data_IF_412215048835
#
_entry.id   IF_412215048835
#
_cell.length_a   1.000
_cell.length_b   1.000
_cell.length_c   1.000
_cell.angle_alpha   90.00
_cell.angle_beta   90.00
_cell.angle_gamma   90.00
#
_symmetry.space_group_name_H-M   'P 1'
#
loop_
_entity.id
_entity.type
_entity.pdbx_description
1 polymer ?
#
# COMPACT_ATOMS: atom_id res chain seq x y z
N UNK A 1 9.72 59.89 -9.13
CA UNK A 1 8.46 59.58 -8.05
C UNK A 1 8.10 58.17 -8.41
N UNK A 2 9.33 57.27 -8.17
CA UNK A 2 9.88 56.22 -7.13
C UNK A 2 8.33 55.70 -6.04
N UNK A 3 8.87 54.40 -6.33
CA UNK A 3 7.97 53.77 -5.69
C UNK A 3 9.23 52.44 -5.14
N UNK A 4 9.56 52.74 -4.32
CA UNK A 4 10.01 51.76 -3.14
C UNK A 4 9.91 50.11 -2.97
N UNK A 5 10.47 49.55 -2.61
CA UNK A 5 10.43 48.25 -1.66
C UNK A 5 11.86 47.27 -1.16
N UNK A 6 12.86 47.92 -0.69
CA UNK A 6 13.47 47.63 0.41
C UNK A 6 13.60 45.78 0.31
N UNK A 7 15.17 45.92 -0.57
CA UNK A 7 15.73 44.23 -0.42
C UNK A 7 15.81 44.18 1.62
N UNK A 8 15.60 43.30 1.93
CA UNK A 8 15.93 42.84 3.49
C UNK A 8 16.36 41.65 3.75
N UNK A 9 17.50 41.31 3.45
CA UNK A 9 18.25 39.90 3.16
C UNK A 9 18.21 39.45 4.84
N UNK A 10 16.92 38.74 5.32
CA UNK A 10 16.77 38.06 6.20
C UNK A 10 18.63 36.96 6.20
N UNK A 11 19.40 37.29 7.36
CA UNK A 11 20.45 36.64 7.42
C UNK A 11 20.03 35.37 8.23
N UNK A 12 19.86 34.08 7.38
CA UNK A 12 19.22 32.68 8.29
C UNK A 12 20.65 32.16 8.70
N UNK A 13 20.46 32.24 10.42
CA UNK A 13 21.24 31.81 11.03
C UNK A 13 21.58 30.55 11.31
N UNK A 14 23.06 29.99 11.17
CA UNK A 14 23.45 28.87 11.55
C UNK A 14 22.51 27.31 12.47
N UNK A 15 21.96 27.94 13.23
CA UNK A 15 21.06 26.89 14.42
C UNK A 15 19.42 26.24 13.46
N UNK A 16 18.99 27.73 12.93
CA UNK A 16 17.43 27.19 12.52
C UNK A 16 17.79 26.11 11.40
N UNK A 17 19.44 26.64 10.39
CA UNK A 17 18.80 25.68 9.03
C UNK A 17 19.63 24.32 9.25
N UNK A 18 20.18 24.06 10.67
CA UNK A 18 20.31 22.60 11.62
C UNK A 18 18.95 21.69 11.78
N UNK A 19 18.29 22.80 12.24
CA UNK A 19 17.07 22.32 12.98
C UNK A 19 16.03 22.03 11.79
N UNK A 20 16.01 22.63 10.79
CA UNK A 20 15.19 22.47 9.25
C UNK A 20 15.94 20.78 8.78
N UNK A 21 16.88 20.57 9.21
CA UNK A 21 17.43 19.75 8.39
C UNK A 21 17.33 17.98 9.38
N UNK A 22 17.31 18.61 10.64
CA UNK A 22 16.37 17.52 11.40
C UNK A 22 15.31 17.03 11.43
N UNK A 23 14.59 18.03 11.47
CA UNK A 23 13.07 18.14 11.14
C UNK A 23 12.94 17.18 10.07
N UNK A 24 13.75 17.35 8.35
CA UNK A 24 13.37 16.50 7.74
C UNK A 24 13.93 15.60 7.60
N UNK A 25 14.90 15.00 8.04
CA UNK A 25 15.76 13.97 8.13
C UNK A 25 14.90 12.82 9.31
N UNK A 26 14.27 13.66 10.44
CA UNK A 26 12.85 12.68 11.09
C UNK A 26 12.13 12.63 10.18
N UNK A 27 11.27 12.86 9.54
CA UNK A 27 10.48 13.03 8.42
C UNK A 27 10.82 11.73 7.53
N UNK A 28 12.18 12.14 6.74
CA UNK A 28 12.61 11.28 5.55
C UNK A 28 12.22 9.65 6.63
N UNK A 29 13.18 9.60 7.94
CA UNK A 29 12.86 8.52 9.14
C UNK A 29 11.71 7.80 8.72
N UNK A 30 10.81 8.67 9.56
CA UNK A 30 9.25 8.20 9.10
C UNK A 30 8.97 7.32 8.44
N UNK A 31 9.01 8.14 7.10
CA UNK A 31 8.44 7.51 5.87
C UNK A 31 9.26 6.19 5.06
N UNK A 32 10.54 6.13 5.49
CA UNK A 32 11.08 4.93 5.08
C UNK A 32 10.65 3.48 5.12
N UNK A 33 9.88 3.16 6.27
CA UNK A 33 9.19 1.81 5.81
C UNK A 33 8.61 1.31 4.80
N UNK A 34 9.34 1.16 3.50
CA UNK A 34 9.39 -0.28 2.61
C UNK A 34 10.09 0.09 1.32
N UNK A 35 11.56 0.29 1.72
CA UNK A 35 12.72 0.08 1.02
C UNK A 35 12.68 -1.07 0.95
N UNK A 36 12.10 -2.12 0.15
CA UNK A 36 12.31 -3.48 -0.21
C UNK A 36 13.34 -3.38 -1.13
N UNK A 37 14.63 -3.45 -0.44
CA UNK A 37 16.38 -3.71 -1.29
C UNK A 37 16.00 -5.29 -2.32
N UNK A 38 16.50 -4.97 -3.44
CA UNK A 38 16.30 -6.22 -3.97
C UNK A 38 17.10 -7.13 -3.95
N UNK A 39 16.99 -8.06 -3.41
CA UNK A 39 17.70 -9.21 -3.39
C UNK A 39 17.39 -10.29 -4.47
N UNK A 40 18.50 -10.25 -5.71
CA UNK A 40 18.28 -11.16 -6.62
C UNK A 40 18.40 -12.00 -5.86
N UNK A 41 18.60 -13.36 -5.14
CA UNK A 41 18.72 -14.46 -4.58
C UNK A 41 18.12 -15.14 -4.79
N UNK A 42 18.57 -16.27 -5.73
CA UNK A 42 17.47 -17.17 -6.73
C UNK A 42 16.28 -18.38 -5.82
N UNK A 43 16.05 -17.70 -4.58
CA UNK A 43 15.08 -18.23 -3.92
C UNK A 43 13.88 -17.76 -4.31
N UNK A 44 12.89 -18.29 -3.79
CA UNK A 44 11.36 -17.77 -4.30
C UNK A 44 11.25 -16.86 -3.10
N UNK A 45 10.27 -15.98 -2.79
CA UNK A 45 9.78 -15.39 -1.99
C UNK A 45 8.57 -15.69 -1.07
N UNK A 46 8.40 -15.82 -0.18
CA UNK A 46 7.42 -16.67 0.72
C UNK A 46 6.63 -15.12 1.37
N UNK A 47 5.28 -15.05 0.48
CA UNK A 47 4.53 -14.35 0.88
C UNK A 47 3.32 -14.66 1.69
N UNK A 48 2.50 -13.65 2.44
CA UNK A 48 1.47 -14.36 3.49
C UNK A 48 0.09 -14.47 2.54
N UNK A 49 -0.09 -15.87 2.44
CA UNK A 49 -1.90 -15.94 1.86
C UNK A 49 -2.68 -15.74 2.42
N UNK A 50 -3.60 -15.20 2.47
CA UNK A 50 -5.11 -15.12 3.40
C UNK A 50 -5.93 -14.52 2.66
N UNK A 51 -7.09 -14.80 3.20
CA UNK A 51 -8.54 -14.02 3.19
C UNK A 51 -9.02 -13.62 4.10
N UNK A 52 -9.61 -12.50 4.94
CA UNK A 52 -10.82 -12.20 4.98
C UNK A 52 -12.14 -13.41 5.49
N UNK A 53 -12.23 -13.60 6.33
CA UNK A 53 -12.94 -14.71 7.07
C UNK A 53 -14.08 -14.40 5.95
N UNK A 54 -15.10 -13.19 5.80
CA UNK A 54 -16.22 -13.13 4.65
C UNK A 54 -16.08 -13.41 3.33
N UNK A 55 -14.54 -14.13 2.98
CA UNK A 55 -14.62 -14.65 2.30
C UNK A 55 -14.63 -15.99 1.15
N UNK A 56 -14.91 -16.13 2.30
CA UNK A 56 -15.25 -17.82 2.47
C UNK A 56 -16.44 -18.08 2.03
N UNK A 57 -17.43 -17.60 2.40
CA UNK A 57 -18.57 -17.70 1.88
C UNK A 57 -18.86 -16.89 0.71
N UNK A 58 -18.24 -15.97 0.10
CA UNK A 58 -18.45 -16.00 -0.85
C UNK A 58 -17.87 -16.91 -2.46
N UNK A 59 -16.70 -17.91 -1.91
CA UNK A 59 -16.28 -18.79 -2.54
C UNK A 59 -17.33 -19.87 -2.85
N UNK A 60 -18.07 -20.49 -1.98
CA UNK A 60 -18.62 -20.94 -1.88
C UNK A 60 -19.94 -20.74 -3.50
N UNK A 61 -19.88 -19.12 -3.30
CA UNK A 61 -20.99 -18.63 -4.54
C UNK A 61 -20.69 -18.23 -5.63
N UNK A 62 -19.27 -18.65 -6.03
CA UNK A 62 -18.91 -18.95 -7.15
C UNK A 62 -17.82 -17.81 -7.77
N UNK A 63 -16.95 -16.72 -6.76
CA UNK A 63 -16.03 -16.44 -5.99
C UNK A 63 -14.63 -17.28 -7.25
N UNK A 64 -14.59 -18.52 -6.60
CA UNK A 64 -13.75 -19.64 -6.68
C UNK A 64 -13.26 -19.60 -8.35
N UNK A 65 -14.53 -19.30 -9.10
CA UNK A 65 -13.80 -19.20 -10.68
C UNK A 65 -12.85 -17.97 -11.11
N UNK A 66 -12.86 -17.39 -9.81
CA UNK A 66 -11.95 -15.92 -10.40
C UNK A 66 -10.71 -15.49 -10.02
N UNK A 67 -10.81 -16.48 -8.26
CA UNK A 67 -9.47 -16.76 -7.40
C UNK A 67 -9.37 -18.17 -6.89
N UNK A 68 -8.04 -17.87 -6.84
CA UNK A 68 -7.57 -19.25 -5.91
C UNK A 68 -7.81 -19.14 -4.88
N UNK A 69 -8.47 -20.16 -3.99
CA UNK A 69 -8.49 -20.54 -2.99
C UNK A 69 -6.94 -19.89 -1.81
N UNK A 70 -7.14 -19.32 -0.94
CA UNK A 70 -6.02 -18.86 -0.36
C UNK A 70 -5.97 -20.17 1.30
N UNK A 71 -4.43 -20.09 1.58
CA UNK A 71 -4.01 -21.41 2.46
C UNK A 71 -4.95 -21.02 3.44
N UNK A 72 -5.36 -19.45 4.47
CA UNK A 72 -6.23 -19.48 5.12
C UNK A 72 -7.11 -18.67 5.44
N UNK A 73 -8.56 -18.39 5.92
CA UNK A 73 -9.74 -17.88 5.99
C UNK A 73 -9.35 -17.39 7.33
N UNK A 74 -9.46 -16.00 8.01
CA UNK A 74 -9.16 -15.78 9.08
C UNK A 74 -9.19 -13.82 9.19
N UNK A 75 -10.10 -13.74 9.96
CA UNK A 75 -10.34 -12.11 10.63
C UNK A 75 -8.99 -11.92 10.80
N UNK A 76 -8.17 -12.57 11.18
CA UNK A 76 -6.79 -11.78 11.83
C UNK A 76 -5.94 -11.11 10.22
N UNK A 77 -6.50 -11.52 9.02
CA UNK A 77 -6.36 -11.53 7.41
C UNK A 77 -6.59 -9.55 7.40
N UNK A 78 -7.28 -9.54 8.44
CA UNK A 78 -8.40 -7.96 8.34
C UNK A 78 -7.32 -7.27 8.90
N UNK A 79 -6.41 -5.78 7.97
CA UNK A 79 -5.63 -5.00 9.09
C UNK A 79 -4.11 -6.02 8.94
N UNK A 80 -3.52 -5.64 10.18
CA UNK A 80 -2.56 -5.79 10.85
C UNK A 80 -2.76 -6.89 11.05
N UNK A 81 -1.39 -8.04 10.41
CA UNK A 81 -1.92 -9.46 10.38
C UNK A 81 -0.94 -9.99 11.97
N UNK A 82 -1.76 -10.94 12.70
CA UNK A 82 -0.46 -11.89 13.61
C UNK A 82 0.03 -12.60 13.22
N UNK A 83 1.33 -12.22 12.56
CA UNK A 83 2.39 -13.52 11.79
C UNK A 83 2.72 -15.12 12.00
N UNK A 84 2.14 -15.17 13.66
CA UNK A 84 1.97 -16.37 13.47
C UNK A 84 1.64 -17.26 13.18
N UNK A 85 0.43 -17.16 13.27
CA UNK A 85 -0.88 -18.09 12.58
C UNK A 85 -0.64 -18.28 11.26
N UNK A 86 -0.44 -17.33 10.21
CA UNK A 86 -0.59 -17.02 8.78
C UNK A 86 0.41 -18.00 7.74
N UNK A 87 -0.34 -18.56 7.07
CA UNK A 87 0.22 -19.29 6.12
C UNK A 87 1.20 -18.37 5.10
N UNK A 88 2.85 -18.88 4.89
CA UNK A 88 3.20 -18.48 3.61
C UNK A 88 3.19 -19.23 2.85
N UNK A 89 2.94 -18.82 1.14
CA UNK A 89 3.52 -19.53 0.07
C UNK A 89 4.83 -19.00 -0.60
N UNK A 90 5.39 -19.73 -1.38
CA UNK A 90 6.10 -19.54 -2.19
C UNK A 90 6.05 -18.83 -3.45
N UNK A 91 5.91 -17.54 -3.90
CA UNK A 91 6.10 -16.78 -4.88
C UNK A 91 7.28 -16.45 -5.76
N UNK A 92 7.34 -16.63 -6.99
CA UNK A 92 8.26 -16.62 -7.89
C UNK A 92 8.02 -15.12 -8.75
N UNK A 93 7.03 -13.97 -7.90
CA UNK A 93 6.69 -12.79 -8.46
C UNK A 93 6.47 -12.11 -6.62
N UNK A 94 6.67 -10.72 -7.19
CA UNK A 94 5.63 -9.70 -6.00
C UNK A 94 4.83 -10.29 -4.84
N UNK A 95 4.75 -9.81 -3.67
CA UNK A 95 3.36 -10.29 -3.04
C UNK A 95 2.35 -8.90 -3.31
N UNK A 96 1.22 -9.29 -3.35
CA UNK A 96 0.10 -8.63 -2.96
C UNK A 96 -1.01 -8.33 -2.01
N UNK A 97 -0.97 -6.94 -1.76
CA UNK A 97 -2.27 -7.14 -0.48
C UNK A 97 -3.44 -6.02 -1.26
N UNK A 98 -4.42 -6.75 -1.60
CA UNK A 98 -5.63 -6.42 -1.96
C UNK A 98 -6.73 -5.88 -0.88
N UNK A 99 -7.64 -4.66 -1.24
CA UNK A 99 -8.52 -4.09 0.11
C UNK A 99 -9.79 -3.60 -0.92
N UNK A 100 -10.60 -3.71 -0.51
CA UNK A 100 -11.89 -3.99 -0.94
C UNK A 100 -12.86 -2.97 0.61
N UNK A 101 -13.86 -2.78 0.17
CA UNK A 101 -14.46 -2.28 0.87
C UNK A 101 -16.12 -2.93 0.80
N UNK A 102 -16.30 -3.22 2.24
CA UNK A 102 -17.61 -4.29 2.06
C UNK A 102 -18.90 -3.36 1.75
N UNK A 103 -19.42 -3.48 1.03
CA UNK A 103 -21.13 -3.21 0.54
C UNK A 103 -21.72 -3.64 0.93
N UNK A 104 -22.93 -3.34 1.39
CA UNK A 104 -23.86 -4.37 1.98
C UNK A 104 -25.72 -3.76 1.43
N UNK A 105 -26.45 -4.01 1.01
CA UNK A 105 -27.56 -3.39 0.10
C UNK A 105 -27.39 -2.11 -0.57
N UNK A 106 -25.85 -1.80 -1.12
CA UNK A 106 -25.69 -0.99 -1.47
C UNK A 106 -24.80 0.65 -0.30
N UNK A 107 -24.93 0.12 0.25
CA UNK A 107 -24.45 0.79 1.48
C UNK A 107 -22.44 0.38 1.80
N UNK A 108 -21.78 1.53 1.96
CA UNK A 108 -20.56 1.20 2.39
C UNK A 108 -20.55 0.25 4.16
N UNK A 109 -20.53 -0.64 4.39
CA UNK A 109 -20.43 -1.01 5.77
C UNK A 109 -19.27 -0.27 6.86
N UNK A 110 -18.23 0.44 5.99
CA UNK A 110 -17.14 1.12 6.88
C UNK A 110 -16.22 -0.44 7.19
N UNK A 111 -16.41 -1.73 6.85
CA UNK A 111 -15.47 -2.72 7.08
C UNK A 111 -14.69 -2.57 5.42
N UNK A 112 -13.60 -3.18 5.80
CA UNK A 112 -12.79 -3.56 4.96
C UNK A 112 -12.18 -5.06 4.74
N UNK A 113 -12.34 -5.57 3.52
CA UNK A 113 -11.84 -7.19 3.54
C UNK A 113 -10.69 -6.93 2.64
N UNK A 114 -9.80 -8.20 3.10
CA UNK A 114 -8.62 -7.84 2.68
C UNK A 114 -8.10 -8.97 2.02
N UNK A 115 -7.47 -9.26 0.74
CA UNK A 115 -6.80 -10.58 0.54
C UNK A 115 -5.10 -10.31 0.48
N UNK A 116 -4.75 -11.31 0.22
CA UNK A 116 -3.06 -11.22 0.28
C UNK A 116 -2.63 -12.78 -0.50
N UNK A 117 -1.55 -12.54 -0.86
CA UNK A 117 -0.97 -13.61 -1.93
C UNK A 117 -0.13 -13.31 -2.98
N UNK A 118 0.57 -13.67 -3.87
CA UNK A 118 1.17 -13.70 -4.58
C UNK A 118 0.72 -13.07 -6.06
N UNK A 119 0.94 -12.49 -7.12
CA UNK A 119 0.71 -11.09 -8.00
C UNK A 119 -0.15 -12.73 -8.81
N UNK A 120 0.71 -13.50 -9.41
CA UNK A 120 0.39 -14.59 -10.89
C UNK A 120 -0.45 -16.19 -10.04
N UNK A 121 -0.50 -15.30 -8.70
CA UNK A 121 -1.11 -16.74 -7.91
C UNK A 121 -2.96 -16.50 -7.44
N UNK A 122 -2.84 -14.98 -7.14
CA UNK A 122 -3.92 -14.83 -6.10
C UNK A 122 -5.70 -15.01 -7.00
N UNK A 123 -5.59 -14.35 -9.02
CA UNK A 123 -6.60 -14.85 -9.82
C UNK A 123 -6.30 -15.41 -10.22
N UNK A 124 -7.18 -16.50 -10.84
CA UNK A 124 -7.31 -17.78 -11.47
C UNK A 124 -7.00 -17.63 -13.37
N UNK A 125 -7.24 -16.21 -13.70
CA UNK A 125 -7.03 -15.79 -15.18
C UNK A 125 -5.62 -14.66 -15.17
N UNK A 126 -4.98 -14.44 -13.96
CA UNK A 126 -4.23 -13.49 -13.86
C UNK A 126 -4.59 -11.91 -13.65
N UNK A 127 -3.81 -11.06 -13.51
CA UNK A 127 -4.15 -9.61 -13.37
C UNK A 127 -3.80 -9.30 -14.81
N UNK A 128 -4.16 -7.79 -15.52
CA UNK A 128 -3.87 -6.86 -16.70
C UNK A 128 -2.32 -7.03 -16.52
N UNK A 129 -1.36 -7.47 -17.48
CA UNK A 129 -0.29 -7.24 -17.88
C UNK A 129 0.25 -5.72 -17.29
N UNK A 130 -0.58 -4.56 -17.82
CA UNK A 130 -0.03 -3.18 -17.98
C UNK A 130 0.20 -3.10 -16.24
N UNK A 131 -0.86 -3.27 -15.37
CA UNK A 131 -1.05 -3.14 -13.94
C UNK A 131 0.11 -3.99 -13.06
N UNK A 132 0.81 -5.30 -13.74
CA UNK A 132 1.41 -6.19 -13.16
C UNK A 132 3.18 -5.46 -13.06
N UNK A 133 3.00 -5.10 -14.48
CA UNK A 133 4.34 -4.70 -14.91
C UNK A 133 4.91 -3.35 -14.05
N UNK A 134 3.59 -2.70 -13.31
CA UNK A 134 3.53 -1.56 -12.51
C UNK A 134 3.98 -2.05 -11.19
N UNK A 135 3.49 -2.98 -10.75
CA UNK A 135 3.27 -3.43 -9.02
C UNK A 135 4.82 -4.04 -9.21
N UNK A 136 5.56 -4.70 -10.32
CA UNK A 136 6.55 -6.10 -10.15
C UNK A 136 7.76 -4.66 -10.02
N UNK A 137 7.89 -3.16 -10.47
CA UNK A 137 8.91 -2.55 -10.01
C UNK A 137 8.65 -1.94 -9.02
N UNK A 138 7.97 -1.59 -8.30
CA UNK A 138 7.57 -0.56 -7.17
C UNK A 138 7.27 -1.02 -5.78
N UNK A 139 7.23 -1.15 -4.58
CA UNK A 139 6.56 -0.98 -3.49
C UNK A 139 5.77 0.13 -3.41
N UNK A 140 4.11 -0.10 -4.00
CA UNK A 140 3.02 0.92 -4.05
C UNK A 140 1.86 0.41 -3.98
N UNK A 141 1.20 1.40 -2.97
CA UNK A 141 -0.17 1.34 -2.92
C UNK A 141 -0.94 1.95 -3.72
N UNK A 142 -2.02 1.53 -4.65
CA UNK A 142 -2.95 2.41 -5.38
C UNK A 142 -3.89 1.93 -4.96
N UNK A 143 -5.16 3.01 -5.31
CA UNK A 143 -6.79 2.80 -5.37
C UNK A 143 -6.73 2.54 -7.18
N UNK A 144 -7.50 1.63 -7.14
CA UNK A 144 -7.93 2.01 -8.95
C UNK A 144 -9.35 0.82 -8.44
N UNK A 145 -9.76 0.64 -9.96
CA UNK A 145 -10.78 -0.17 -10.23
C UNK A 145 -10.61 -1.88 -10.53
N UNK A 146 -11.43 -2.36 -9.83
CA UNK A 146 -11.02 -3.74 -9.92
C UNK A 146 -11.35 -4.94 -11.20
N UNK A 147 -12.06 -3.42 -12.37
CA UNK A 147 -11.74 -3.81 -13.83
C UNK A 147 -10.67 -3.69 -14.24
N UNK A 148 -9.73 -3.13 -13.75
CA UNK A 148 -8.73 -2.99 -14.13
C UNK A 148 -7.19 -3.45 -13.95
N UNK A 149 -7.37 -3.86 -13.00
CA UNK A 149 -6.89 -5.26 -12.37
C UNK A 149 -6.58 -6.54 -12.74
N UNK A 150 -7.97 -7.04 -12.82
CA UNK A 150 -8.28 -8.01 -13.42
C UNK A 150 -8.65 -7.98 -14.69
N UNK A 151 -8.20 -9.10 -15.82
CA UNK A 151 -9.01 -9.19 -17.01
C UNK A 151 -10.12 -9.64 -16.81
N UNK A 152 -10.68 -9.86 -16.20
CA UNK A 152 -11.96 -10.02 -16.55
C UNK A 152 -13.06 -9.39 -17.00
N UNK A 153 -14.13 -9.89 -17.61
CA UNK A 153 -15.18 -8.67 -18.52
C UNK A 153 -16.16 -8.37 -17.29
N UNK A 154 -16.25 -9.22 -16.27
CA UNK A 154 -17.06 -9.06 -15.04
C UNK A 154 -16.67 -8.40 -13.88
N UNK A 155 -15.61 -7.70 -13.45
CA UNK A 155 -15.10 -7.62 -12.64
C UNK A 155 -16.06 -5.73 -12.47
N UNK A 156 -16.84 -5.92 -11.14
CA UNK A 156 -17.29 -4.63 -11.41
C UNK A 156 -16.28 -3.41 -11.15
N UNK A 157 -16.75 -2.01 -11.26
CA UNK A 157 -15.99 -0.87 -11.37
C UNK A 157 -16.53 -0.69 -9.75
N UNK A 158 -16.02 -1.08 -9.10
CA UNK A 158 -15.62 -1.33 -7.72
C UNK A 158 -13.77 -0.81 -7.22
N UNK A 159 -14.16 0.29 -6.78
CA UNK A 159 -12.98 0.43 -6.14
C UNK A 159 -12.05 -0.03 -5.16
N UNK A 160 -11.36 -0.39 -5.50
CA UNK A 160 -10.15 -1.75 -4.60
C UNK A 160 -8.49 -0.46 -4.36
N UNK A 161 -7.96 -1.25 -3.10
CA UNK A 161 -6.75 -0.32 -3.04
C UNK A 161 -5.78 -1.84 -3.09
N UNK A 162 -4.90 -1.62 -3.99
CA UNK A 162 -3.77 -2.70 -4.30
C UNK A 162 -2.59 -2.17 -3.75
N UNK A 163 -1.79 -2.72 -2.44
CA UNK A 163 -0.62 -2.64 -2.63
C UNK A 163 0.37 -3.74 -2.67
N UNK A 164 1.28 -3.07 -3.45
CA UNK A 164 2.66 -4.53 -3.88
C UNK A 164 3.98 -4.30 -2.49
N UNK A 165 4.77 -5.27 -2.62
CA UNK A 165 5.91 -5.15 -2.09
C UNK A 165 7.02 -6.30 -2.51
N UNK A 166 7.99 -5.91 -2.82
CA UNK A 166 8.82 -6.61 -2.80
C UNK A 166 9.86 -7.64 -1.77
N UNK A 167 9.81 -8.70 -1.50
CA UNK A 167 10.81 -9.54 -0.16
C UNK A 167 9.72 -10.30 0.54
N UNK A 168 10.40 -11.53 1.21
CA UNK A 168 10.30 -12.29 2.22
C UNK A 168 9.31 -11.63 3.36
N UNK A 169 7.76 -12.17 3.12
CA UNK A 169 6.84 -11.83 4.17
C UNK A 169 6.49 -10.20 4.59
N UNK A 170 6.81 -9.12 3.33
CA UNK A 170 6.58 -8.37 3.25
C UNK A 170 5.30 -7.46 3.39
N UNK A 171 4.07 -8.50 3.09
CA UNK A 171 2.51 -8.28 2.97
C UNK A 171 2.06 -8.70 4.00
N UNK A 172 2.42 -8.16 5.18
CA UNK A 172 2.37 -8.42 6.54
C UNK A 172 1.78 -6.77 7.05
N UNK A 173 2.20 -5.91 7.15
CA UNK A 173 1.78 -4.26 7.20
C UNK A 173 0.95 -3.81 5.94
N UNK A 174 0.33 -3.28 6.04
CA UNK A 174 -0.42 -2.36 5.14
C UNK A 174 0.14 -1.31 5.22
N UNK A 175 0.54 -0.68 4.18
CA UNK A 175 1.65 0.42 3.95
C UNK A 175 0.16 1.51 3.35
N UNK A 176 0.52 1.82 4.99
CA UNK A 176 -0.96 3.19 4.85
C UNK A 176 0.17 4.01 4.39
N UNK A 177 0.46 4.41 3.49
CA UNK A 177 0.97 5.91 2.65
C UNK A 177 0.19 7.13 3.17
N UNK A 178 0.22 7.06 4.52
CA UNK A 178 -0.29 8.55 5.24
C UNK A 178 0.72 9.70 4.98
N UNK A 179 2.07 9.00 4.35
CA UNK A 179 2.95 10.34 4.69
C UNK A 179 3.00 11.33 3.98
N UNK A 180 2.10 11.63 2.94
CA UNK A 180 1.41 13.16 2.15
C UNK A 180 0.64 13.98 3.06
N UNK A 181 0.10 12.94 4.39
CA UNK A 181 -0.35 14.27 5.05
C UNK A 181 0.43 15.02 6.14
N UNK A 182 0.83 14.26 6.59
CA UNK A 182 2.52 14.52 7.42
C UNK A 182 3.49 15.12 6.69
N UNK A 183 3.60 15.11 5.71
CA UNK A 183 4.97 16.27 5.06
C UNK A 183 4.59 17.51 5.05
N UNK A 184 3.11 17.65 4.29
CA UNK A 184 2.08 19.07 3.99
C UNK A 184 2.45 20.01 5.31
N UNK A 185 1.69 19.34 6.34
CA UNK A 185 1.86 19.54 7.85
C UNK A 185 3.05 20.00 8.46
N UNK A 186 4.17 19.20 8.46
CA UNK A 186 5.48 19.52 8.52
C UNK A 186 6.07 20.84 7.83
N UNK A 187 5.31 21.26 6.37
CA UNK A 187 6.07 22.29 5.39
C UNK A 187 5.16 23.68 6.63
N UNK A 188 4.03 23.12 6.28
CA UNK A 188 3.43 24.41 6.97
C UNK A 188 3.95 25.36 8.41
N UNK A 189 4.32 24.04 9.59
CA UNK A 189 4.81 24.05 10.78
C UNK A 189 6.44 24.88 10.60
N UNK A 190 7.23 24.63 9.70
CA UNK A 190 8.44 24.63 9.29
C UNK A 190 8.19 26.11 8.94
N UNK A 191 7.53 26.65 7.78
CA UNK A 191 6.65 27.98 7.20
C UNK A 191 6.58 28.58 8.04
N UNK A 192 5.81 28.43 9.51
CA UNK A 192 5.46 29.30 10.40
C UNK A 192 6.26 29.75 11.36
N UNK A 193 7.19 28.67 11.96
CA UNK A 193 8.30 29.01 12.82
C UNK A 193 9.46 29.78 11.74
N UNK A 194 9.76 29.96 10.18
CA UNK A 194 9.90 30.78 9.36
C UNK A 194 9.55 32.20 10.07
N UNK A 195 8.31 32.35 9.70
CA UNK A 195 7.52 34.03 10.04
C UNK A 195 7.30 34.32 11.47
N UNK A 196 7.91 33.64 12.57
CA UNK A 196 8.14 34.26 14.03
C UNK A 196 9.67 33.90 14.61
#
# INVERSE_FOLDING_TARGET
MTFSTIFQSSFITRPQFLRMVIISSLISTICSSAVGYRHANHSPNRCFSCMSQMYEGFMSNGLDRYFNRPRNFSSQCDGEMDVTNMHTVPCRTICLTIQQNLVVMGQPTGHRLYMRGCALTIARRGLNNHTLSMFDRYDICRDMSASDLFSHEHADSQRIRVCSCLGDRCNSAISTSNCQSLSVLAILVALSSLLF
#
